data_IF_114554387934
#
_entry.id   IF_114554387934
#
_cell.length_a   1.000
_cell.length_b   1.000
_cell.length_c   1.000
_cell.angle_alpha   90.00
_cell.angle_beta   90.00
_cell.angle_gamma   90.00
#
_symmetry.space_group_name_H-M   'P 1'
#
loop_
_entity.id
_entity.type
_entity.pdbx_description
1 polymer ?
#
# COMPACT_ATOMS: atom_id res chain seq x y z
N UNK A 1 1.97 2.06 16.93
CA UNK A 1 2.40 0.97 17.15
C UNK A 1 3.78 0.55 18.20
N UNK A 2 3.61 -0.40 18.61
CA UNK A 2 5.50 -0.90 19.38
C UNK A 2 5.49 -2.16 19.20
N UNK A 3 6.59 -2.51 19.49
CA UNK A 3 7.20 -3.93 19.44
C UNK A 3 7.34 -4.81 20.99
N UNK A 4 6.90 -6.05 21.29
CA UNK A 4 6.72 -6.53 22.01
C UNK A 4 7.91 -7.47 22.10
N UNK A 5 8.51 -7.21 23.27
CA UNK A 5 9.61 -8.66 23.52
C UNK A 5 9.61 -9.57 23.90
N UNK A 6 10.23 -10.72 23.31
CA UNK A 6 10.04 -11.65 23.71
C UNK A 6 10.98 -12.07 24.92
N UNK A 7 10.30 -12.82 26.47
CA UNK A 7 11.10 -12.60 27.43
C UNK A 7 11.21 -14.07 27.96
N UNK A 8 10.96 -15.11 27.44
CA UNK A 8 11.39 -16.68 27.56
C UNK A 8 12.58 -17.13 26.87
N UNK A 9 13.14 -18.08 27.40
CA UNK A 9 13.93 -18.86 27.40
C UNK A 9 14.52 -19.12 25.83
N UNK A 10 13.49 -19.33 24.92
CA UNK A 10 13.64 -19.87 23.80
C UNK A 10 13.57 -18.26 22.93
N UNK A 11 12.51 -16.80 23.72
CA UNK A 11 12.36 -15.93 22.12
C UNK A 11 13.33 -15.10 23.23
N UNK A 12 14.32 -15.03 23.73
CA UNK A 12 15.05 -13.80 23.71
C UNK A 12 15.90 -13.28 22.96
N UNK A 13 15.46 -12.13 22.38
CA UNK A 13 16.09 -11.67 20.99
C UNK A 13 14.96 -11.42 19.70
N UNK A 14 13.89 -12.13 20.36
CA UNK A 14 12.68 -11.86 19.40
C UNK A 14 11.92 -11.07 19.69
N UNK A 15 11.13 -10.05 18.43
CA UNK A 15 10.26 -9.47 18.82
C UNK A 15 8.58 -9.25 17.70
N UNK A 16 7.94 -8.90 18.29
CA UNK A 16 6.68 -8.85 17.84
C UNK A 16 5.91 -7.35 17.57
N UNK A 17 5.93 -6.92 16.61
CA UNK A 17 5.25 -5.86 16.16
C UNK A 17 3.63 -5.54 16.24
N UNK A 18 3.29 -4.93 17.26
CA UNK A 18 1.68 -4.86 17.50
C UNK A 18 1.51 -3.12 16.63
N UNK A 19 0.49 -3.11 15.83
CA UNK A 19 0.18 -1.60 15.46
C UNK A 19 -1.09 -1.30 15.69
N UNK A 20 -1.28 -0.42 16.74
CA UNK A 20 -2.36 0.31 17.46
C UNK A 20 -2.42 1.70 17.40
N UNK A 21 -3.18 2.06 16.79
CA UNK A 21 -4.29 3.62 16.16
C UNK A 21 -5.23 4.25 16.67
N UNK A 22 -5.23 4.83 16.91
CA UNK A 22 -6.67 5.54 17.96
C UNK A 22 -7.19 6.85 16.35
N UNK A 23 -8.25 6.60 15.79
CA UNK A 23 -8.50 7.48 14.69
C UNK A 23 -9.86 7.76 15.39
N UNK A 24 -10.29 9.38 14.88
CA UNK A 24 -11.79 9.62 15.05
C UNK A 24 -12.63 9.89 13.38
N UNK A 25 -13.20 9.49 13.30
CA UNK A 25 -14.20 10.03 12.03
C UNK A 25 -15.21 10.72 13.11
N UNK A 26 -15.15 11.94 11.93
CA UNK A 26 -16.24 12.51 12.49
C UNK A 26 -17.15 13.73 10.71
N UNK A 27 -18.35 12.99 11.09
CA UNK A 27 -19.03 13.61 9.96
C UNK A 27 -20.20 14.44 10.62
N UNK A 28 -19.82 15.85 10.10
CA UNK A 28 -21.06 17.37 11.02
C UNK A 28 -22.23 17.07 10.24
N UNK A 29 -23.02 17.53 10.75
CA UNK A 29 -24.59 17.44 10.76
C UNK A 29 -24.53 18.17 9.02
N UNK A 30 -25.22 17.00 8.41
CA UNK A 30 -25.62 17.14 6.92
C UNK A 30 -27.06 17.19 6.38
N UNK A 31 -27.58 18.43 6.04
CA UNK A 31 -29.20 18.39 5.29
C UNK A 31 -28.75 17.16 4.23
N UNK A 32 -29.54 16.31 3.85
CA UNK A 32 -30.14 15.13 2.69
C UNK A 32 -31.36 16.00 2.07
N UNK A 33 -30.73 16.06 0.93
CA UNK A 33 -32.26 16.98 0.15
C UNK A 33 -33.18 15.86 -0.40
N UNK A 34 -33.17 14.66 -0.19
CA UNK A 34 -33.99 13.16 -0.58
C UNK A 34 -33.42 12.18 -0.18
N UNK A 35 -34.47 11.11 -0.02
CA UNK A 35 -33.99 9.78 -0.10
C UNK A 35 -32.77 9.39 -0.57
N UNK A 36 -31.92 8.43 0.48
CA UNK A 36 -30.76 8.01 -0.32
C UNK A 36 -30.00 7.43 1.04
N UNK A 37 -28.79 7.08 1.00
CA UNK A 37 -27.86 5.92 1.80
C UNK A 37 -26.41 7.25 1.91
N UNK A 38 -26.23 6.69 3.34
CA UNK A 38 -24.89 7.55 3.12
C UNK A 38 -23.58 6.56 3.53
N UNK A 39 -22.56 6.31 2.58
CA UNK A 39 -21.83 5.37 2.93
C UNK A 39 -20.45 5.92 3.71
N UNK A 40 -19.93 5.25 4.78
CA UNK A 40 -18.58 5.31 5.57
C UNK A 40 -17.86 3.75 5.25
N UNK A 41 -17.00 4.20 4.06
CA UNK A 41 -15.88 2.75 3.99
C UNK A 41 -14.57 3.10 4.84
N UNK A 42 -13.71 2.31 5.12
CA UNK A 42 -12.43 2.07 5.39
C UNK A 42 -11.86 1.27 4.59
N UNK A 43 -10.63 1.96 4.29
CA UNK A 43 -9.57 1.81 3.25
C UNK A 43 -8.18 1.96 3.75
N UNK A 44 -7.92 0.12 4.50
CA UNK A 44 -6.18 -0.07 4.65
C UNK A 44 -5.25 -0.26 3.50
N UNK A 45 -4.52 0.07 3.33
CA UNK A 45 -3.42 -0.13 2.08
C UNK A 45 -1.87 -0.05 2.69
N UNK A 46 -1.43 -0.79 2.39
CA UNK A 46 0.65 -0.81 2.31
C UNK A 46 0.84 -0.07 1.66
N UNK A 47 2.11 0.38 1.20
CA UNK A 47 2.53 0.69 -0.19
C UNK A 47 3.00 0.04 -0.47
N UNK A 48 2.86 -0.34 -2.09
CA UNK A 48 3.47 -1.68 -2.97
C UNK A 48 4.94 -1.90 -2.99
N UNK A 49 5.49 -2.35 -1.55
CA UNK A 49 6.87 -2.82 -1.69
C UNK A 49 6.98 -4.08 -2.91
N UNK A 50 7.13 -3.93 -3.85
CA UNK A 50 7.96 -5.44 -4.72
C UNK A 50 9.31 -5.25 -3.83
N UNK A 51 9.25 -6.80 -3.77
CA UNK A 51 10.72 -7.50 -3.03
C UNK A 51 12.13 -7.39 -4.54
N UNK A 52 11.13 -7.26 -5.46
CA UNK A 52 11.73 -8.09 -7.05
C UNK A 52 11.75 -6.36 -7.65
N UNK A 53 11.23 -5.31 -7.37
CA UNK A 53 11.05 -4.13 -8.11
C UNK A 53 12.48 -3.44 -8.23
N UNK A 54 12.93 -3.13 -9.72
CA UNK A 54 14.57 -2.89 -9.74
C UNK A 54 13.99 -1.54 -10.90
N UNK A 55 14.65 -0.68 -10.67
CA UNK A 55 14.68 0.74 -11.52
C UNK A 55 14.72 0.51 -12.94
N UNK A 56 14.26 1.05 -13.46
CA UNK A 56 13.86 0.79 -14.94
C UNK A 56 15.14 0.58 -15.76
N UNK A 57 15.63 2.04 -15.48
CA UNK A 57 16.80 2.11 -16.34
C UNK A 57 18.21 0.98 -16.14
N UNK A 58 18.21 0.75 -14.78
CA UNK A 58 18.81 -0.63 -14.63
C UNK A 58 18.61 -2.18 -15.13
N UNK A 59 17.14 -2.27 -15.50
CA UNK A 59 16.37 -3.05 -15.99
C UNK A 59 16.39 -3.17 -17.41
N UNK A 60 16.84 -2.01 -17.89
CA UNK A 60 17.00 -2.29 -19.76
C UNK A 60 17.99 -2.42 -20.19
N UNK A 61 18.29 -3.69 -20.59
CA UNK A 61 19.02 -4.46 -21.67
C UNK A 61 20.70 -2.89 -22.42
N UNK A 62 19.60 -2.14 -23.07
CA UNK A 62 20.42 -0.63 -23.58
C UNK A 62 19.94 0.40 -23.60
N UNK A 63 20.68 1.28 -23.04
CA UNK A 63 19.87 2.44 -22.74
C UNK A 63 20.61 3.32 -24.32
N UNK A 64 19.32 3.95 -24.67
CA UNK A 64 19.56 4.92 -25.58
C UNK A 64 19.23 6.57 -24.97
N UNK A 65 19.53 7.11 -25.91
CA UNK A 65 20.12 8.82 -25.40
C UNK A 65 18.84 9.27 -25.36
N UNK A 66 17.64 9.15 -25.40
CA UNK A 66 16.59 9.06 -25.36
C UNK A 66 16.19 8.84 -23.64
N UNK A 67 16.78 7.76 -23.27
CA UNK A 67 16.52 7.43 -21.57
C UNK A 67 17.63 8.32 -20.25
N UNK A 68 18.45 8.21 -21.01
CA UNK A 68 19.55 9.16 -20.27
C UNK A 68 19.75 10.80 -20.33
N UNK A 69 19.18 10.74 -21.49
CA UNK A 69 20.13 12.45 -21.20
C UNK A 69 18.29 13.60 -21.31
N UNK A 70 17.29 13.14 -20.10
CA UNK A 70 15.94 13.92 -20.26
C UNK A 70 15.83 15.02 -21.01
N UNK A 71 16.00 14.60 -22.09
CA UNK A 71 15.63 15.79 -23.02
C UNK A 71 14.29 16.73 -23.80
N UNK A 72 14.01 17.88 -22.98
CA UNK A 72 12.64 17.93 -22.64
C UNK A 72 11.71 18.23 -23.93
N UNK A 73 12.41 18.52 -25.12
CA UNK A 73 11.89 18.75 -26.48
C UNK A 73 11.38 17.58 -26.67
N UNK A 74 12.15 16.29 -26.57
CA UNK A 74 11.23 14.84 -26.73
C UNK A 74 10.66 14.12 -25.82
N UNK A 75 10.60 14.40 -23.88
CA UNK A 75 10.05 13.99 -23.26
C UNK A 75 8.54 14.73 -23.71
N UNK A 76 8.84 15.38 -24.31
CA UNK A 76 6.99 16.54 -23.90
C UNK A 76 6.47 16.32 -25.19
N UNK A 77 7.21 15.65 -26.87
CA UNK A 77 6.68 15.79 -28.11
C UNK A 77 6.03 14.15 -28.61
N UNK A 78 7.03 12.99 -27.65
CA UNK A 78 6.88 11.65 -27.78
C UNK A 78 5.62 10.97 -27.31
N UNK A 79 4.74 9.95 -27.93
CA UNK A 79 3.84 9.36 -27.47
C UNK A 79 4.55 8.65 -25.81
N UNK A 80 2.94 8.19 -25.82
CA UNK A 80 3.50 7.18 -24.07
C UNK A 80 4.56 5.88 -24.53
N UNK A 81 5.46 5.54 -23.87
CA UNK A 81 6.19 3.91 -23.48
C UNK A 81 5.37 2.76 -23.06
N UNK A 82 5.57 2.12 -23.94
CA UNK A 82 4.65 0.44 -23.73
C UNK A 82 5.44 -0.08 -22.85
N UNK A 83 5.46 -0.59 -21.86
CA UNK A 83 6.12 -1.06 -20.47
C UNK A 83 5.19 -2.37 -20.36
N UNK A 84 6.32 -3.71 -19.98
CA UNK A 84 5.45 -4.51 -19.37
C UNK A 84 6.01 -4.68 -18.08
N UNK A 85 4.89 -4.99 -17.00
CA UNK A 85 4.75 -5.16 -15.80
C UNK A 85 4.71 -6.49 -15.40
N UNK A 86 4.78 -7.20 -14.24
CA UNK A 86 4.68 -8.42 -13.70
C UNK A 86 4.20 -7.78 -12.79
N UNK A 87 2.84 -8.22 -11.89
CA UNK A 87 2.03 -7.80 -11.00
C UNK A 87 2.21 -8.88 -9.79
N UNK A 88 2.50 -8.32 -8.67
CA UNK A 88 2.73 -8.96 -7.61
C UNK A 88 1.58 -9.38 -6.77
N UNK A 89 1.23 -11.26 -7.01
CA UNK A 89 -0.27 -11.66 -6.16
C UNK A 89 0.30 -11.37 -4.76
N UNK A 90 -0.67 -10.96 -4.08
CA UNK A 90 -1.11 -10.80 -3.06
C UNK A 90 -2.25 -11.73 -2.15
N UNK A 91 -2.66 -12.38 -1.66
CA UNK A 91 -3.76 -12.90 -1.03
C UNK A 91 -4.14 -12.54 0.23
N UNK A 92 -5.58 -12.05 0.42
CA UNK A 92 -5.97 -12.15 1.71
C UNK A 92 -6.90 -12.01 2.31
N UNK A 93 -7.12 -12.97 3.58
CA UNK A 93 -8.17 -13.47 3.88
C UNK A 93 -8.63 -11.92 4.81
N UNK A 94 -10.35 -12.33 4.63
CA UNK A 94 -10.79 -10.74 5.07
C UNK A 94 -11.66 -11.61 6.48
N UNK A 95 -11.37 -11.73 7.70
CA UNK A 95 -12.33 -11.86 8.76
C UNK A 95 -13.14 -11.13 9.58
N UNK A 96 -14.26 -10.60 8.92
CA UNK A 96 -15.49 -10.27 9.89
C UNK A 96 -15.87 -10.43 10.94
N UNK A 97 -15.33 -10.14 12.16
CA UNK A 97 -16.18 -10.66 13.13
C UNK A 97 -16.84 -9.07 13.99
N UNK A 98 -17.96 -9.40 14.41
CA UNK A 98 -19.13 -8.62 15.11
C UNK A 98 -18.64 -7.70 16.06
N UNK A 99 -17.27 -7.64 16.60
CA UNK A 99 -16.93 -6.39 17.64
C UNK A 99 -16.01 -5.41 17.06
N UNK A 100 -16.07 -4.28 17.96
CA UNK A 100 -15.90 -3.07 17.21
C UNK A 100 -13.98 -3.14 16.83
N UNK A 101 -13.36 -3.61 16.27
CA UNK A 101 -11.80 -4.12 16.04
C UNK A 101 -12.13 -4.56 14.67
N UNK A 102 -11.18 -4.36 13.92
CA UNK A 102 -11.13 -5.02 12.73
C UNK A 102 -10.06 -5.76 12.69
N UNK A 103 -9.60 -6.82 12.57
CA UNK A 103 -8.51 -7.71 12.60
C UNK A 103 -8.18 -8.18 10.93
N UNK A 104 -7.13 -7.27 10.91
CA UNK A 104 -6.07 -8.22 9.31
C UNK A 104 -5.25 -9.09 10.11
N UNK A 105 -5.32 -10.13 9.31
CA UNK A 105 -4.04 -11.18 9.36
C UNK A 105 -3.39 -11.32 7.97
N UNK A 106 -2.09 -11.48 8.12
CA UNK A 106 -1.19 -11.54 6.80
C UNK A 106 -0.94 -12.84 6.90
N UNK A 107 -1.17 -13.92 6.22
CA UNK A 107 -0.47 -14.72 5.63
C UNK A 107 0.46 -14.93 4.96
#
# INVERSE_FOLDING_TARGET
GYDVDGTDQTSLGQFSGRVQQTYKHYVPRFFVPGHGCTFSVALVRFPPPATKEIQYLNAKDALTYTDIVCDPVLYGNVRPLGISIMWPKVSFDLVFRRKSHIDIRIT
#
